data_IF_718966316460
#
_entry.id   IF_718966316460
#
_cell.length_a   1.000
_cell.length_b   1.000
_cell.length_c   1.000
_cell.angle_alpha   90.00
_cell.angle_beta   90.00
_cell.angle_gamma   90.00
#
_symmetry.space_group_name_H-M   'P 1'
#
loop_
_entity.id
_entity.type
_entity.pdbx_description
1 polymer ?
#
# COMPACT_ATOMS: atom_id res chain seq x y z
N UNK A 1 -9.03 51.56 -78.60
CA UNK A 1 -9.39 50.02 -78.77
C UNK A 1 -8.63 49.28 -78.15
N UNK A 2 -7.34 49.34 -78.00
CA UNK A 2 -6.12 48.61 -77.48
C UNK A 2 -6.15 48.35 -76.33
N UNK A 3 -6.32 49.61 -75.23
CA UNK A 3 -6.13 49.27 -73.55
C UNK A 3 -7.28 48.79 -72.79
N UNK A 4 -8.91 48.02 -73.29
CA UNK A 4 -9.49 48.00 -73.05
C UNK A 4 -9.39 46.22 -72.87
N UNK A 5 -8.73 45.79 -73.86
CA UNK A 5 -8.27 44.19 -74.49
C UNK A 5 -6.99 44.12 -73.17
N UNK A 6 -6.26 45.06 -73.28
CA UNK A 6 -5.07 44.48 -71.82
C UNK A 6 -5.69 44.54 -70.37
N UNK A 7 -6.58 45.30 -70.17
CA UNK A 7 -7.23 45.07 -68.70
C UNK A 7 -8.04 44.03 -68.78
N UNK A 8 -8.79 43.52 -69.93
CA UNK A 8 -9.55 42.54 -69.81
C UNK A 8 -8.48 41.23 -69.69
N UNK A 9 -7.61 40.79 -70.31
CA UNK A 9 -6.00 39.80 -70.34
C UNK A 9 -5.75 39.38 -68.79
N UNK A 10 -5.52 40.53 -69.04
CA UNK A 10 -4.64 41.33 -66.94
C UNK A 10 -5.86 39.97 -65.72
N UNK A 11 -7.20 40.57 -66.16
CA UNK A 11 -8.25 40.42 -65.04
C UNK A 11 -8.31 38.79 -65.11
N UNK A 12 -8.34 38.24 -66.65
CA UNK A 12 -8.34 37.38 -67.32
C UNK A 12 -6.93 36.05 -66.28
N UNK A 13 -6.03 36.82 -66.48
CA UNK A 13 -4.76 35.93 -65.73
C UNK A 13 -4.80 35.56 -64.24
N UNK A 14 -5.19 36.93 -63.68
CA UNK A 14 -5.62 37.25 -62.71
C UNK A 14 -6.08 35.98 -61.99
N UNK A 15 -7.45 35.84 -62.48
CA UNK A 15 -8.71 35.17 -61.84
C UNK A 15 -8.06 33.26 -62.17
N UNK A 16 -7.74 33.22 -63.34
CA UNK A 16 -6.47 32.33 -63.84
C UNK A 16 -5.71 31.89 -62.49
N UNK A 17 -4.95 32.47 -62.03
CA UNK A 17 -4.05 32.61 -60.60
C UNK A 17 -4.54 32.10 -59.74
N UNK A 18 -6.05 32.69 -59.24
CA UNK A 18 -6.51 32.96 -58.53
C UNK A 18 -6.97 31.50 -57.90
N UNK A 19 -7.64 30.82 -59.09
CA UNK A 19 -8.47 29.46 -59.25
C UNK A 19 -7.27 28.36 -59.55
N UNK A 20 -6.16 28.51 -59.77
CA UNK A 20 -5.03 27.66 -59.30
C UNK A 20 -4.39 27.41 -58.48
N UNK A 21 -4.39 28.93 -57.31
CA UNK A 21 -3.76 29.12 -56.13
C UNK A 21 -5.44 28.26 -54.73
N UNK A 22 -6.08 28.14 -55.42
CA UNK A 22 -7.89 27.62 -54.94
C UNK A 22 -7.25 26.40 -55.26
N UNK A 23 -7.18 25.92 -56.19
CA UNK A 23 -7.13 24.31 -56.39
C UNK A 23 -6.13 23.92 -56.03
N UNK A 24 -4.79 24.01 -55.56
CA UNK A 24 -3.46 23.65 -55.30
C UNK A 24 -3.79 23.55 -53.57
N UNK A 25 -4.46 25.04 -52.90
CA UNK A 25 -5.20 24.76 -51.87
C UNK A 25 -5.93 23.53 -51.45
N UNK A 26 -6.79 23.22 -52.25
CA UNK A 26 -7.71 22.09 -52.18
C UNK A 26 -6.98 21.02 -52.64
N UNK A 27 -6.31 20.49 -52.95
CA UNK A 27 -5.54 19.00 -53.54
C UNK A 27 -4.80 19.03 -52.10
N UNK A 28 -4.03 20.29 -51.80
CA UNK A 28 -2.58 20.15 -50.12
C UNK A 28 -3.99 19.69 -49.21
N UNK A 29 -5.36 20.23 -49.14
CA UNK A 29 -6.34 19.84 -47.82
C UNK A 29 -6.46 18.35 -47.84
N UNK A 30 -6.59 17.70 -49.17
CA UNK A 30 -7.40 16.57 -49.25
C UNK A 30 -6.09 15.68 -49.35
N UNK A 31 -4.97 15.88 -49.92
CA UNK A 31 -4.06 15.16 -49.14
C UNK A 31 -3.46 14.86 -47.23
N UNK A 32 -3.61 16.02 -46.53
CA UNK A 32 -3.56 16.28 -45.27
C UNK A 32 -4.78 15.32 -44.77
N UNK A 33 -5.78 15.33 -45.36
CA UNK A 33 -7.13 14.62 -44.65
C UNK A 33 -6.62 12.92 -45.11
N UNK A 34 -6.33 12.66 -46.18
CA UNK A 34 -6.05 11.53 -46.88
C UNK A 34 -4.86 10.64 -45.92
N UNK A 35 -3.83 11.51 -45.14
CA UNK A 35 -2.77 10.73 -44.71
C UNK A 35 -3.01 11.23 -43.03
N UNK A 36 -4.66 11.32 -42.63
CA UNK A 36 -4.69 11.37 -40.91
C UNK A 36 -5.20 10.05 -41.29
N UNK A 37 -5.66 9.46 -41.97
CA UNK A 37 -6.22 8.03 -42.50
C UNK A 37 -5.16 6.80 -41.90
N UNK A 38 -4.28 6.63 -41.56
CA UNK A 38 -3.28 5.70 -41.18
C UNK A 38 -3.51 5.25 -39.97
N UNK A 39 -4.85 3.91 -39.73
CA UNK A 39 -4.90 3.38 -38.58
C UNK A 39 -3.63 2.93 -37.58
N UNK A 40 -3.09 3.94 -36.49
CA UNK A 40 -2.13 3.10 -36.16
C UNK A 40 -2.36 1.98 -35.40
N UNK A 41 -2.31 0.67 -36.27
CA UNK A 41 -1.60 -0.68 -36.03
C UNK A 41 -0.40 -0.33 -35.07
N UNK A 42 -0.46 0.17 -34.10
CA UNK A 42 0.86 -0.02 -32.98
C UNK A 42 0.19 -1.60 -32.24
N UNK A 43 1.08 -2.23 -33.50
CA UNK A 43 1.21 -4.07 -31.87
C UNK A 43 1.73 -3.52 -31.32
N UNK A 44 0.69 -3.21 -30.18
CA UNK A 44 0.44 -3.97 -28.65
C UNK A 44 1.15 -5.31 -28.76
N UNK A 45 2.62 -5.48 -28.72
CA UNK A 45 3.16 -6.97 -28.71
C UNK A 45 2.73 -7.04 -27.38
N UNK A 46 1.47 -8.14 -27.28
CA UNK A 46 1.24 -9.04 -26.20
C UNK A 46 2.25 -9.18 -25.85
N UNK A 47 3.09 -9.08 -25.27
CA UNK A 47 4.17 -9.45 -24.20
C UNK A 47 3.60 -11.05 -23.86
N UNK A 48 3.90 -11.96 -24.54
CA UNK A 48 3.50 -13.44 -24.13
C UNK A 48 4.06 -13.65 -22.47
N UNK A 49 3.23 -13.16 -21.46
CA UNK A 49 3.57 -13.43 -20.19
C UNK A 49 3.65 -15.24 -20.56
N UNK A 50 5.59 -15.32 -20.91
CA UNK A 50 6.25 -16.35 -20.27
C UNK A 50 5.68 -16.61 -18.68
N UNK A 51 4.60 -17.79 -18.40
CA UNK A 51 4.98 -17.90 -17.08
C UNK A 51 6.33 -17.77 -16.87
N UNK A 52 5.97 -16.44 -15.51
CA UNK A 52 8.03 -16.60 -14.97
C UNK A 52 7.87 -18.13 -14.57
N UNK A 53 8.88 -18.93 -14.70
CA UNK A 53 8.90 -20.13 -13.69
C UNK A 53 9.10 -20.09 -12.51
N UNK A 54 8.07 -20.66 -11.83
CA UNK A 54 7.77 -20.92 -10.87
C UNK A 54 8.91 -21.85 -9.69
N UNK A 55 9.44 -20.65 -9.05
CA UNK A 55 10.81 -20.62 -8.13
C UNK A 55 10.18 -20.91 -6.86
N UNK A 56 8.96 -20.98 -7.04
CA UNK A 56 8.48 -21.33 -5.18
C UNK A 56 9.38 -22.27 -4.81
N UNK A 57 8.64 -23.59 -5.95
CA UNK A 57 9.41 -24.87 -5.63
C UNK A 57 10.83 -25.23 -5.21
N UNK A 58 11.45 -23.99 -5.47
CA UNK A 58 13.19 -23.75 -5.08
C UNK A 58 13.00 -23.23 -3.63
N UNK A 59 12.24 -22.94 -3.50
CA UNK A 59 12.42 -22.02 -1.88
C UNK A 59 11.53 -22.58 -1.02
N UNK A 60 10.50 -23.38 -0.99
CA UNK A 60 9.38 -24.18 -0.69
C UNK A 60 10.06 -24.82 0.93
N UNK A 61 11.33 -25.53 0.86
CA UNK A 61 12.21 -25.93 1.80
C UNK A 61 12.73 -24.89 2.57
N UNK A 62 12.77 -23.51 2.19
CA UNK A 62 13.69 -22.46 3.05
C UNK A 62 12.98 -22.33 3.85
N UNK A 63 13.17 -22.16 5.26
CA UNK A 63 12.87 -21.64 6.60
C UNK A 63 13.39 -20.41 6.73
N UNK A 64 13.08 -19.22 7.43
CA UNK A 64 13.57 -18.68 8.43
C UNK A 64 13.85 -18.94 9.91
N UNK A 65 14.98 -18.26 10.17
CA UNK A 65 15.57 -18.96 11.43
C UNK A 65 16.05 -18.04 11.73
N UNK A 66 15.90 -17.99 13.45
CA UNK A 66 16.42 -16.65 15.02
C UNK A 66 17.46 -16.59 14.35
N UNK A 67 18.76 -16.13 14.20
CA UNK A 67 20.08 -16.07 14.84
C UNK A 67 20.61 -15.16 15.76
N UNK A 68 19.52 -15.03 16.68
CA UNK A 68 19.93 -13.39 17.53
C UNK A 68 20.02 -12.27 17.39
N UNK A 69 20.78 -11.65 18.48
CA UNK A 69 20.66 -11.77 19.66
C UNK A 69 18.75 -12.04 20.08
N UNK A 70 18.88 -13.10 21.03
CA UNK A 70 17.64 -13.82 22.08
C UNK A 70 17.21 -13.04 22.88
N UNK A 71 18.01 -11.80 23.43
CA UNK A 71 17.19 -11.12 24.48
C UNK A 71 17.71 -9.26 24.29
N UNK A 72 16.77 -8.19 23.94
CA UNK A 72 17.35 -7.07 23.40
C UNK A 72 16.44 -6.84 22.90
N UNK A 73 16.61 -5.11 21.38
CA UNK A 73 15.71 -5.26 21.18
C UNK A 73 14.88 -3.26 21.72
N UNK A 74 14.01 -2.74 21.20
CA UNK A 74 12.92 -1.72 21.75
C UNK A 74 11.85 -2.03 21.33
N UNK A 75 11.50 -2.03 22.74
CA UNK A 75 9.49 -2.29 22.82
C UNK A 75 9.18 -1.22 23.31
N UNK A 76 8.15 -1.09 22.34
CA UNK A 76 6.88 0.14 21.90
C UNK A 76 5.79 -0.13 23.34
N UNK A 77 5.15 -1.00 23.48
CA UNK A 77 4.17 -1.59 24.34
C UNK A 77 4.42 -2.86 25.22
N UNK A 78 4.11 -2.97 26.43
CA UNK A 78 4.26 -3.78 27.28
C UNK A 78 2.59 -4.33 27.88
N UNK A 79 2.09 -5.51 27.95
CA UNK A 79 1.12 -5.74 29.45
C UNK A 79 1.33 -7.10 29.84
N UNK A 80 0.55 -7.42 31.01
CA UNK A 80 0.86 -8.67 31.81
C UNK A 80 -0.87 -9.33 31.29
N UNK A 81 -0.70 -10.19 31.32
CA UNK A 81 -1.84 -11.17 32.35
C UNK A 81 -2.46 -11.12 33.40
N UNK A 82 -3.71 -10.24 33.91
CA UNK A 82 -3.96 -10.18 35.34
C UNK A 82 -3.79 -11.54 35.86
N UNK A 83 -3.14 -11.53 37.20
CA UNK A 83 -3.42 -12.44 38.41
C UNK A 83 -2.30 -13.58 37.61
N UNK A 84 -1.25 -13.48 36.64
CA UNK A 84 -0.39 -14.34 36.13
C UNK A 84 0.98 -13.44 36.31
N UNK A 85 2.02 -13.94 36.75
CA UNK A 85 3.16 -12.85 36.74
C UNK A 85 4.30 -13.54 36.22
N UNK A 86 3.69 -14.87 35.43
CA UNK A 86 4.68 -15.26 34.24
C UNK A 86 4.72 -14.80 33.20
N UNK A 87 3.22 -14.35 32.53
CA UNK A 87 2.93 -14.37 31.41
C UNK A 87 2.92 -12.98 31.24
N UNK A 88 3.72 -12.53 29.99
CA UNK A 88 3.34 -10.86 29.56
C UNK A 88 3.22 -10.68 28.05
N UNK A 89 2.86 -9.61 27.11
CA UNK A 89 3.30 -9.13 26.25
C UNK A 89 4.08 -8.52 26.20
N UNK A 90 4.71 -7.82 24.65
CA UNK A 90 5.77 -7.22 24.46
C UNK A 90 5.34 -6.89 22.95
N UNK A 91 5.42 -5.42 22.50
CA UNK A 91 5.13 -5.06 21.16
C UNK A 91 6.03 -4.37 20.91
N UNK A 92 7.68 -5.16 20.14
CA UNK A 92 8.62 -4.37 19.39
C UNK A 92 8.30 -3.17 18.29
N UNK A 93 9.75 -2.35 18.66
CA UNK A 93 9.70 -1.83 17.14
C UNK A 93 9.74 -2.01 16.19
N UNK A 94 9.02 -2.26 14.95
CA UNK A 94 9.72 -3.12 13.12
C UNK A 94 9.55 -4.28 13.82
N UNK A 95 8.94 -5.16 14.93
CA UNK A 95 9.39 -6.63 15.40
C UNK A 95 7.79 -7.08 15.78
N UNK A 96 6.72 -6.62 15.93
CA UNK A 96 5.94 -7.46 16.15
C UNK A 96 5.49 -7.74 17.59
N UNK A 97 4.39 -8.71 17.88
CA UNK A 97 4.31 -8.90 19.27
C UNK A 97 4.71 -10.25 19.73
N UNK A 98 5.23 -10.06 20.69
CA UNK A 98 5.93 -10.96 21.03
C UNK A 98 5.01 -11.75 22.84
N UNK A 99 5.12 -12.98 22.75
CA UNK A 99 4.64 -13.41 24.23
C UNK A 99 5.65 -14.43 24.99
N UNK A 100 5.82 -14.28 26.44
CA UNK A 100 6.08 -15.24 27.17
C UNK A 100 5.64 -15.92 28.10
N UNK A 101 5.70 -17.19 28.93
CA UNK A 101 5.32 -17.60 29.69
C UNK A 101 6.09 -18.45 30.97
N UNK A 102 7.41 -17.95 31.05
CA UNK A 102 8.39 -18.31 32.11
C UNK A 102 8.68 -16.35 32.43
N UNK A 103 8.30 -15.55 32.54
CA UNK A 103 8.72 -14.56 33.40
C UNK A 103 9.62 -14.03 32.88
N UNK A 104 9.86 -14.10 31.24
CA UNK A 104 10.60 -13.24 30.52
C UNK A 104 12.00 -14.48 30.18
N UNK A 105 11.92 -14.96 30.50
CA UNK A 105 13.17 -16.19 30.35
C UNK A 105 13.02 -16.52 29.32
N UNK A 106 12.49 -16.96 28.40
CA UNK A 106 11.85 -16.93 26.38
C UNK A 106 10.80 -16.50 26.00
N UNK A 107 11.19 -15.91 24.72
CA UNK A 107 9.81 -15.21 24.52
C UNK A 107 9.43 -15.92 22.56
N UNK A 108 7.96 -15.90 22.51
CA UNK A 108 8.21 -16.62 21.32
C UNK A 108 6.92 -14.83 20.41
N UNK A 109 7.62 -14.96 19.36
CA UNK A 109 6.84 -14.08 18.36
C UNK A 109 5.19 -14.73 18.18
N UNK A 110 4.00 -14.20 18.17
CA UNK A 110 2.68 -14.48 18.34
C UNK A 110 2.34 -13.50 17.30
N UNK A 111 2.95 -12.79 16.44
CA UNK A 111 2.30 -11.83 15.07
C UNK A 111 2.71 -12.19 13.38
N UNK A 112 3.91 -13.17 13.50
CA UNK A 112 4.16 -13.68 12.40
C UNK A 112 3.22 -14.58 11.51
N UNK A 113 3.02 -13.95 10.38
CA UNK A 113 2.35 -14.54 9.42
C UNK A 113 1.15 -13.94 9.23
N UNK A 114 0.68 -13.18 10.36
CA UNK A 114 -0.85 -12.06 10.30
C UNK A 114 -0.80 -10.81 9.94
N UNK A 115 0.76 -10.19 11.14
CA UNK A 115 1.05 -8.55 10.71
C UNK A 115 2.22 -8.44 11.43
N UNK A 116 2.54 -6.72 10.98
CA UNK A 116 3.91 -6.81 11.38
C UNK A 116 3.56 -5.33 11.57
N UNK A 117 5.24 -4.97 11.98
CA UNK A 117 5.85 -3.13 12.26
C UNK A 117 5.89 -2.96 13.35
N UNK A 118 5.54 -1.87 13.70
CA UNK A 118 5.75 -1.43 15.30
C UNK A 118 4.50 -0.93 15.94
N UNK A 119 4.48 -1.97 17.19
CA UNK A 119 3.67 -2.40 17.75
C UNK A 119 3.48 -1.00 19.04
N UNK A 120 2.26 -0.20 18.42
CA UNK A 120 1.69 1.15 19.28
C UNK A 120 0.93 0.47 20.93
N UNK A 121 0.50 -0.19 21.26
CA UNK A 121 -0.60 -1.38 22.36
C UNK A 121 -0.62 -2.52 21.86
N UNK A 122 -0.22 -2.58 23.04
CA UNK A 122 -1.22 -4.58 23.50
C UNK A 122 -1.95 -4.18 24.64
N UNK A 123 -3.02 -4.90 24.48
CA UNK A 123 -4.20 -5.20 25.74
C UNK A 123 -4.89 -6.42 25.79
N UNK A 124 -5.09 -6.90 27.38
CA UNK A 124 -5.30 -8.13 27.37
C UNK A 124 -6.94 -7.19 27.92
N UNK A 125 -7.85 -8.34 27.42
CA UNK A 125 -8.96 -8.16 28.25
C UNK A 125 -9.39 -8.67 29.65
N UNK A 126 -9.91 -8.07 30.78
CA UNK A 126 -9.74 -8.77 32.02
C UNK A 126 -11.02 -9.89 32.16
N UNK A 127 -12.08 -9.38 31.47
CA UNK A 127 -12.78 -10.58 31.56
C UNK A 127 -13.15 -11.53 30.78
N UNK A 128 -12.08 -11.90 29.58
CA UNK A 128 -11.50 -12.96 29.66
C UNK A 128 -9.67 -13.12 28.49
N UNK A 129 -8.93 -13.63 29.62
CA UNK A 129 -7.47 -13.36 29.04
C UNK A 129 -7.14 -14.33 28.12
N UNK A 130 -7.92 -14.81 27.36
CA UNK A 130 -7.33 -14.94 26.28
C UNK A 130 -8.18 -13.94 25.01
N UNK A 131 -8.71 -13.19 24.88
CA UNK A 131 -8.61 -12.19 24.56
C UNK A 131 -7.36 -10.88 24.65
N UNK A 132 -6.73 -10.69 23.39
CA UNK A 132 -5.94 -10.21 23.16
C UNK A 132 -6.20 -9.02 22.00
N UNK A 133 -6.10 -7.59 22.21
CA UNK A 133 -5.77 -6.75 21.16
C UNK A 133 -4.32 -6.19 21.06
N UNK A 134 -4.05 -5.93 20.03
CA UNK A 134 -2.91 -5.29 19.38
C UNK A 134 -3.00 -4.38 18.57
N UNK A 135 -2.14 -3.26 18.56
CA UNK A 135 -2.24 -2.11 17.57
C UNK A 135 -0.96 -1.67 16.88
N UNK A 136 -0.82 -0.99 15.74
CA UNK A 136 0.42 -0.74 15.11
C UNK A 136 0.83 0.87 15.44
N UNK A 137 1.90 1.02 15.12
CA UNK A 137 2.69 2.58 15.12
C UNK A 137 3.61 3.00 16.48
N UNK A 138 4.48 3.93 15.67
CA UNK A 138 5.31 4.36 16.84
C UNK A 138 4.49 5.96 18.04
N UNK A 139 4.65 5.16 19.44
CA UNK A 139 4.25 6.30 19.79
C UNK A 139 5.15 7.59 20.31
N UNK A 140 6.62 7.19 19.95
CA UNK A 140 8.08 8.67 19.95
C UNK A 140 8.29 8.72 18.29
N UNK A 141 7.45 9.67 18.22
CA UNK A 141 7.55 10.21 16.93
C UNK A 141 9.01 11.09 17.18
N UNK A 142 9.97 10.85 15.91
CA UNK A 142 11.17 11.44 15.50
C UNK A 142 11.81 11.69 14.23
N UNK A 143 13.12 11.63 14.11
CA UNK A 143 13.24 12.35 12.72
C UNK A 143 12.83 10.79 11.84
N UNK A 144 12.96 9.88 12.52
CA UNK A 144 12.16 8.41 11.37
C UNK A 144 11.48 7.78 12.60
N UNK A 145 10.59 7.51 12.16
CA UNK A 145 8.83 6.92 12.64
C UNK A 145 8.37 5.34 11.92
N UNK A 146 7.96 4.71 12.79
CA UNK A 146 7.52 3.42 11.82
C UNK A 146 6.01 3.29 11.77
N UNK A 147 5.05 3.39 10.81
CA UNK A 147 3.81 3.21 11.32
C UNK A 147 3.66 2.35 11.28
N UNK A 148 2.20 1.76 11.85
CA UNK A 148 1.40 0.18 11.70
C UNK A 148 0.29 0.17 10.81
N UNK A 149 -0.30 -0.89 11.13
CA UNK A 149 -1.70 -1.16 10.15
C UNK A 149 -2.80 -1.65 10.63
N UNK A 150 -3.10 -0.78 11.78
CA UNK A 150 -4.66 -1.08 12.76
C UNK A 150 -4.48 -1.82 13.38
N UNK A 151 -5.60 -2.22 13.77
CA UNK A 151 -5.41 -3.17 15.05
C UNK A 151 -6.14 -4.00 15.00
N UNK A 152 -5.55 -4.97 15.64
CA UNK A 152 -5.98 -6.88 15.53
C UNK A 152 -6.61 -7.50 16.92
N UNK A 153 -7.14 -8.43 16.73
CA UNK A 153 -7.56 -9.19 17.85
C UNK A 153 -7.41 -10.52 17.69
N UNK A 154 -6.94 -11.25 18.67
CA UNK A 154 -7.06 -12.65 19.20
C UNK A 154 -8.11 -12.88 20.27
N UNK A 155 -8.10 -14.32 19.56
CA UNK A 155 -9.24 -14.92 20.84
C UNK A 155 -8.39 -16.23 21.35
N UNK A 156 -7.31 -16.58 21.20
CA UNK A 156 -7.04 -17.61 21.54
C UNK A 156 -4.93 -16.92 21.86
N UNK A 157 -5.27 -16.06 22.82
CA UNK A 157 -4.40 -15.26 23.62
C UNK A 157 -3.03 -14.99 22.72
N UNK A 158 -3.23 -14.79 21.37
CA UNK A 158 -2.31 -14.64 20.05
C UNK A 158 -1.79 -15.45 19.49
N UNK A 159 -2.33 -16.96 19.42
CA UNK A 159 -2.03 -17.57 17.95
C UNK A 159 -2.85 -17.86 17.00
N UNK A 160 -4.18 -16.84 16.82
CA UNK A 160 -4.22 -16.34 15.86
C UNK A 160 -4.79 -14.96 15.64
N UNK A 161 -5.23 -14.62 14.55
CA UNK A 161 -5.74 -13.00 14.88
C UNK A 161 -6.23 -12.67 13.52
N UNK A 162 -7.31 -11.86 13.79
CA UNK A 162 -8.06 -11.12 13.41
C UNK A 162 -8.12 -9.64 12.84
N UNK A 163 -7.93 -9.18 11.67
CA UNK A 163 -8.19 -7.43 11.72
C UNK A 163 -9.32 -7.16 11.93
N UNK A 164 -9.24 -5.62 12.48
CA UNK A 164 -10.33 -5.08 13.32
C UNK A 164 -10.59 -3.79 12.90
N UNK A 165 -9.74 -2.97 11.83
CA UNK A 165 -10.06 -1.74 10.88
C UNK A 165 -8.79 -0.85 11.90
N UNK A 166 -9.11 0.43 11.79
CA UNK A 166 -8.00 1.71 11.16
C UNK A 166 -7.04 1.20 10.63
N UNK A 167 -6.76 1.22 9.27
CA UNK A 167 -5.49 0.77 8.39
C UNK A 167 -5.32 2.08 8.43
N UNK A 168 -5.33 3.15 8.11
CA UNK A 168 -4.97 4.09 7.93
C UNK A 168 -4.68 5.34 9.10
N UNK A 169 -5.05 4.63 10.11
CA UNK A 169 -4.74 5.22 11.50
C UNK A 169 -3.35 5.12 12.24
N UNK A 170 -2.69 4.59 11.79
CA UNK A 170 -1.15 4.23 11.15
C UNK A 170 0.25 4.15 12.69
N UNK A 171 -0.94 5.04 13.70
CA UNK A 171 0.06 5.35 14.84
C UNK A 171 -1.12 5.27 15.68
N UNK A 172 -1.26 4.33 16.61
CA UNK A 172 -2.46 3.75 18.09
C UNK A 172 -1.65 3.53 19.06
N UNK A 173 -0.91 4.70 19.43
CA UNK A 173 -0.19 4.21 20.89
C UNK A 173 -1.38 3.85 22.12
N UNK A 174 -2.73 3.58 22.20
CA UNK A 174 -3.06 3.41 23.39
C UNK A 174 -4.18 2.17 22.60
N UNK A 175 -4.90 1.16 23.83
CA UNK A 175 -5.68 0.40 23.62
C UNK A 175 -6.43 0.19 24.85
N UNK A 176 -7.59 0.46 25.32
CA UNK A 176 -8.40 0.19 26.51
C UNK A 176 -9.43 -0.71 25.93
N UNK A 177 -9.48 -1.83 26.57
CA UNK A 177 -10.70 -2.98 26.83
C UNK A 177 -11.81 -2.49 28.11
N UNK A 178 -12.90 -2.47 27.53
CA UNK A 178 -13.92 -2.58 28.41
C UNK A 178 -14.00 -3.67 29.79
N UNK A 179 -13.75 -3.57 31.03
CA UNK A 179 -13.26 -4.52 32.08
C UNK A 179 -14.42 -5.71 31.73
N UNK A 180 -15.64 -5.47 31.35
CA UNK A 180 -16.61 -6.88 31.71
C UNK A 180 -17.13 -6.81 30.11
N UNK A 181 -16.85 -6.66 29.16
CA UNK A 181 -17.06 -6.27 27.87
C UNK A 181 -16.16 -6.37 27.08
N UNK A 182 -15.49 -7.70 26.21
CA UNK A 182 -14.11 -7.47 25.61
C UNK A 182 -14.56 -7.35 24.33
N UNK A 183 -15.79 -6.96 23.40
CA UNK A 183 -16.09 -5.94 22.43
C UNK A 183 -16.30 -4.96 22.37
N UNK A 184 -16.04 -4.36 23.56
CA UNK A 184 -15.88 -2.62 23.68
C UNK A 184 -14.39 -2.45 23.89
N UNK A 185 -13.84 -1.59 22.84
CA UNK A 185 -12.59 -1.17 23.14
C UNK A 185 -12.55 0.14 22.65
N UNK A 186 -11.72 1.32 23.50
CA UNK A 186 -11.54 2.01 22.96
C UNK A 186 -9.85 2.27 22.37
N UNK A 187 -9.78 3.23 21.48
CA UNK A 187 -8.77 3.79 20.65
C UNK A 187 -7.84 5.30 20.51
N UNK A 188 -7.10 5.45 21.28
CA UNK A 188 -6.33 6.70 21.02
C UNK A 188 -5.31 6.45 19.58
N UNK A 189 -5.38 7.53 18.90
CA UNK A 189 -4.84 7.77 17.71
C UNK A 189 -4.08 8.87 17.44
N UNK A 190 -3.01 8.82 16.88
CA UNK A 190 -2.24 10.46 16.70
C UNK A 190 -2.56 10.34 15.52
N UNK A 191 -2.99 11.91 15.11
CA UNK A 191 -3.61 12.34 13.35
C UNK A 191 -2.23 12.65 13.13
#
# INVERSE_FOLDING_TARGET
MFIITIKSIITLLNQIFYDMKKTSVIILTLILLLSATENIYAQRVKKKNKHGEDYSVLYNDLHYRHIGPFRGGRTAAVTGLPGNGEVFYQGATGGGVWKTTDAGASWKNISDGFFGGTIGAIEVAQSDNNIVYASGGEVTVRGNVSHGYGIWKSLDAGDTWTYMGLRDGQYIPRLRVHPDNPDLIYAAVLG
#
